data_IF_222136943781
#
_entry.id   IF_222136943781
#
_cell.length_a   1.000
_cell.length_b   1.000
_cell.length_c   1.000
_cell.angle_alpha   90.00
_cell.angle_beta   90.00
_cell.angle_gamma   90.00
#
_symmetry.space_group_name_H-M   'P 1'
#
loop_
_entity.id
_entity.type
_entity.pdbx_description
1 polymer ?
#
# COMPACT_ATOMS: atom_id res chain seq x y z
N UNK A 1 -3.99 12.57 17.22
CA UNK A 1 -2.36 12.99 17.98
C UNK A 1 -1.91 12.86 16.40
N UNK A 2 -0.80 13.84 16.24
CA UNK A 2 0.03 14.23 14.72
C UNK A 2 0.87 13.46 15.29
N UNK A 3 1.91 12.93 14.14
CA UNK A 3 2.90 12.48 13.97
C UNK A 3 3.75 13.11 13.02
N UNK A 4 4.48 13.51 12.76
CA UNK A 4 5.54 14.37 12.03
C UNK A 4 6.89 13.16 11.60
N UNK A 5 7.10 13.19 10.56
CA UNK A 5 8.78 12.74 9.74
C UNK A 5 9.16 13.56 8.81
N UNK A 6 10.52 13.64 9.26
CA UNK A 6 10.83 15.09 8.15
C UNK A 6 11.43 14.29 7.08
N UNK A 7 11.61 15.00 5.85
CA UNK A 7 12.37 14.75 4.79
C UNK A 7 13.81 15.43 4.40
N UNK A 8 14.35 14.99 3.94
CA UNK A 8 16.10 15.59 3.97
C UNK A 8 15.82 16.00 2.11
N UNK A 9 16.17 17.19 1.65
CA UNK A 9 16.77 16.91 0.03
C UNK A 9 17.71 17.13 -0.46
N UNK A 10 17.96 16.63 -1.43
CA UNK A 10 19.29 16.70 -2.19
C UNK A 10 20.51 17.39 -1.85
N UNK A 11 22.13 16.97 -1.19
CA UNK A 11 22.86 18.08 -0.95
C UNK A 11 23.34 17.49 -2.93
N UNK A 12 24.04 19.56 -2.99
CA UNK A 12 24.60 19.77 -3.88
C UNK A 12 26.09 19.37 -3.74
N UNK A 13 26.93 18.49 -4.66
CA UNK A 13 28.45 18.65 -4.61
C UNK A 13 29.32 19.81 -5.51
N UNK A 14 30.53 20.37 -5.04
CA UNK A 14 31.33 21.19 -5.35
C UNK A 14 32.41 21.36 -5.70
N UNK A 15 33.09 21.86 -6.39
CA UNK A 15 34.69 20.82 -6.91
C UNK A 15 35.40 22.76 -5.87
N UNK A 16 36.26 21.36 -5.29
CA UNK A 16 37.26 22.73 -4.14
C UNK A 16 37.77 23.05 -5.27
N UNK A 17 38.30 24.22 -5.53
CA UNK A 17 39.81 24.29 -6.26
C UNK A 17 41.01 25.21 -4.81
N UNK A 18 41.83 25.15 -5.72
CA UNK A 18 43.24 25.29 -4.00
C UNK A 18 43.26 27.16 -4.10
N UNK A 19 43.17 27.63 -3.11
CA UNK A 19 42.72 28.96 -2.69
C UNK A 19 41.76 29.32 -2.81
N UNK A 20 40.38 28.95 -3.18
CA UNK A 20 39.23 29.56 -3.53
C UNK A 20 38.04 28.69 -2.32
N UNK A 21 37.54 29.61 -1.61
CA UNK A 21 36.69 29.00 -0.65
C UNK A 21 35.24 28.82 -1.20
N UNK A 22 34.53 27.94 -1.39
CA UNK A 22 33.62 27.44 -1.60
C UNK A 22 31.91 27.92 -1.17
N UNK A 23 30.95 28.40 -1.76
CA UNK A 23 30.01 28.86 -0.77
C UNK A 23 29.15 27.56 0.04
N UNK A 24 28.96 28.11 1.40
CA UNK A 24 27.86 27.21 1.71
C UNK A 24 26.91 27.09 1.33
N UNK A 25 25.76 25.57 0.83
CA UNK A 25 24.47 25.41 0.54
C UNK A 25 23.71 25.11 1.56
N UNK A 26 22.56 25.93 2.34
CA UNK A 26 21.50 25.13 3.07
C UNK A 26 21.02 23.69 1.99
N UNK A 27 21.03 22.69 2.50
CA UNK A 27 20.13 21.60 2.18
C UNK A 27 19.15 21.48 2.54
N UNK A 28 17.32 21.98 2.09
CA UNK A 28 16.18 22.43 2.28
C UNK A 28 15.62 20.58 3.22
N UNK A 29 14.71 20.59 4.17
CA UNK A 29 14.31 19.81 4.78
C UNK A 29 12.25 20.31 4.53
N UNK A 30 11.67 19.28 4.42
CA UNK A 30 10.30 18.86 4.09
C UNK A 30 10.27 18.27 5.60
N UNK A 31 8.55 18.27 5.65
CA UNK A 31 7.96 17.73 6.81
C UNK A 31 7.02 16.94 6.00
N UNK A 32 6.30 15.56 6.39
CA UNK A 32 5.14 14.93 6.34
C UNK A 32 4.75 14.20 8.02
N UNK A 33 3.58 15.03 7.73
CA UNK A 33 2.40 14.70 9.36
C UNK A 33 1.52 13.60 8.52
N UNK A 34 1.11 12.79 10.07
CA UNK A 34 -0.12 11.69 9.80
C UNK A 34 -0.95 12.51 10.97
N UNK A 35 -1.89 12.35 10.55
CA UNK A 35 -3.09 12.69 11.61
C UNK A 35 -3.43 11.64 11.78
N UNK A 36 -4.19 11.04 13.38
CA UNK A 36 -5.05 9.63 13.73
C UNK A 36 -6.07 10.09 14.62
N UNK A 37 -6.61 10.04 13.95
CA UNK A 37 -8.20 10.79 14.43
C UNK A 37 -9.41 9.73 14.34
N UNK A 38 -9.65 8.55 13.79
CA UNK A 38 -10.94 7.82 13.63
C UNK A 38 -10.05 6.30 14.48
N UNK A 39 -11.22 6.14 15.11
CA UNK A 39 -11.06 4.79 15.68
C UNK A 39 -12.07 3.80 15.20
N UNK A 40 -11.40 2.39 14.56
CA UNK A 40 -12.05 1.52 13.68
C UNK A 40 -12.87 0.61 14.98
N UNK A 41 -14.24 0.67 14.84
CA UNK A 41 -14.57 -0.66 15.86
C UNK A 41 -15.43 -1.43 15.55
N UNK A 42 -15.26 -2.81 15.57
CA UNK A 42 -15.97 -4.12 15.06
C UNK A 42 -17.01 -4.66 16.56
N UNK A 43 -17.91 -4.82 16.63
CA UNK A 43 -18.75 -4.61 17.62
C UNK A 43 -19.87 -6.23 17.16
N UNK A 44 -19.82 -7.15 18.20
CA UNK A 44 -20.82 -7.54 17.90
C UNK A 44 -21.47 -8.60 19.28
N UNK A 45 -22.75 -9.04 19.39
CA UNK A 45 -23.37 -9.16 20.21
C UNK A 45 -23.82 -10.71 19.94
N UNK A 46 -23.96 -11.04 21.61
CA UNK A 46 -24.47 -12.48 21.14
C UNK A 46 -25.49 -12.63 22.48
N UNK A 47 -26.75 -13.26 22.13
CA UNK A 47 -27.82 -13.44 23.11
C UNK A 47 -27.20 -14.75 24.61
N UNK A 48 -27.53 -14.68 25.40
CA UNK A 48 -27.05 -15.99 26.51
C UNK A 48 -27.58 -17.14 25.82
N UNK A 49 -29.10 -16.88 25.96
CA UNK A 49 -30.08 -18.19 25.02
C UNK A 49 -29.26 -19.08 23.75
N UNK A 50 -28.86 -18.03 23.26
CA UNK A 50 -28.46 -18.68 22.05
C UNK A 50 -27.14 -19.37 22.28
N UNK A 51 -26.28 -19.15 22.80
CA UNK A 51 -25.33 -19.62 23.02
C UNK A 51 -25.24 -20.69 24.06
N UNK A 52 -26.18 -20.85 25.08
CA UNK A 52 -26.36 -22.28 25.47
C UNK A 52 -27.28 -23.41 24.85
N UNK A 53 -28.19 -22.93 23.60
CA UNK A 53 -28.60 -24.04 22.73
C UNK A 53 -27.76 -23.96 21.32
N UNK A 54 -26.44 -23.33 21.52
CA UNK A 54 -25.13 -23.83 19.99
C UNK A 54 -24.57 -24.45 20.73
N UNK A 55 -23.84 -25.66 20.63
CA UNK A 55 -22.75 -26.40 21.05
C UNK A 55 -21.67 -25.95 20.82
N UNK A 56 -21.26 -24.90 19.86
CA UNK A 56 -19.96 -24.27 19.21
C UNK A 56 -19.96 -22.76 19.78
N UNK A 57 -18.75 -22.94 19.64
CA UNK A 57 -17.60 -21.63 20.42
C UNK A 57 -18.13 -20.64 19.45
N UNK A 58 -18.97 -20.31 19.48
CA UNK A 58 -19.51 -19.08 18.69
C UNK A 58 -18.71 -17.54 19.07
N UNK A 59 -18.16 -17.26 20.42
CA UNK A 59 -17.21 -16.02 20.95
C UNK A 59 -15.96 -16.36 20.11
N UNK A 60 -15.13 -17.36 20.24
CA UNK A 60 -14.22 -17.52 19.61
C UNK A 60 -14.09 -17.29 18.10
N UNK A 61 -15.55 -17.65 17.30
CA UNK A 61 -15.41 -17.64 15.78
C UNK A 61 -15.58 -16.07 15.64
N UNK A 62 -16.05 -15.34 16.05
CA UNK A 62 -16.62 -13.66 16.16
C UNK A 62 -15.14 -13.13 16.37
N UNK A 63 -14.70 -13.49 17.65
CA UNK A 63 -13.57 -13.31 17.74
C UNK A 63 -12.39 -12.73 16.30
N UNK A 64 -12.20 -14.24 16.38
CA UNK A 64 -11.29 -14.46 14.93
C UNK A 64 -12.15 -13.73 13.50
N UNK A 65 -12.92 -13.54 13.73
CA UNK A 65 -13.33 -13.05 12.58
C UNK A 65 -13.41 -11.78 12.50
N UNK A 66 -13.61 -10.79 13.70
CA UNK A 66 -13.48 -9.36 13.42
C UNK A 66 -11.41 -9.32 13.26
N UNK A 67 -10.77 -10.22 13.94
CA UNK A 67 -9.27 -10.07 13.63
C UNK A 67 -9.21 -9.89 12.15
N UNK A 68 -9.83 -11.03 11.46
CA UNK A 68 -9.66 -11.09 10.22
C UNK A 68 -10.32 -10.12 9.26
N UNK A 69 -11.11 -9.56 9.69
CA UNK A 69 -12.07 -8.06 9.09
C UNK A 69 -11.03 -6.55 9.31
N UNK A 70 -10.52 -6.72 10.59
CA UNK A 70 -9.76 -5.80 10.76
C UNK A 70 -8.31 -5.83 10.29
N UNK A 71 -7.81 -7.08 10.17
CA UNK A 71 -6.79 -7.04 8.94
C UNK A 71 -7.04 -6.88 7.62
N UNK A 72 -8.25 -7.20 6.83
CA UNK A 72 -8.37 -7.09 5.51
C UNK A 72 -8.37 -5.49 5.45
N UNK A 73 -9.14 -4.56 6.28
CA UNK A 73 -9.39 -3.16 6.19
C UNK A 73 -7.89 -2.45 6.41
N UNK A 74 -7.04 -2.82 7.09
CA UNK A 74 -5.86 -2.64 7.44
C UNK A 74 -5.01 -2.32 6.17
N UNK A 75 -4.78 -3.68 5.39
CA UNK A 75 -4.13 -4.03 4.18
C UNK A 75 -4.79 -2.97 2.90
N UNK A 76 -6.10 -2.91 2.88
CA UNK A 76 -6.98 -1.93 1.76
C UNK A 76 -6.87 -0.62 2.05
N UNK A 77 -6.34 -0.05 3.76
CA UNK A 77 -5.84 1.39 3.76
C UNK A 77 -4.69 1.34 3.19
N UNK A 78 -3.48 0.51 3.59
CA UNK A 78 -2.14 0.78 2.25
C UNK A 78 -1.90 0.39 1.36
N UNK A 79 -2.76 -0.30 0.39
CA UNK A 79 -3.01 -0.27 -0.76
C UNK A 79 -3.54 0.67 -1.44
N UNK A 80 -4.69 1.69 -0.70
CA UNK A 80 -5.03 2.26 -1.37
C UNK A 80 -3.98 3.64 -1.29
N UNK A 81 -3.44 4.12 -0.30
CA UNK A 81 -2.62 4.90 -0.31
C UNK A 81 -1.32 4.44 -1.18
N UNK A 82 -0.56 3.58 -1.74
CA UNK A 82 -0.16 3.11 -2.65
C UNK A 82 -0.45 3.43 -3.69
N UNK A 83 -1.55 3.25 -3.57
CA UNK A 83 -2.20 4.09 -5.16
C UNK A 83 -2.29 5.84 -5.52
N UNK A 84 -2.45 6.18 -4.43
CA UNK A 84 -1.97 7.24 -4.39
C UNK A 84 -0.59 8.10 -4.42
N UNK A 85 0.30 7.45 -3.54
CA UNK A 85 1.24 7.45 -3.99
C UNK A 85 1.99 7.64 -4.91
N UNK A 86 1.47 6.75 -6.00
CA UNK A 86 1.97 6.70 -7.09
C UNK A 86 1.54 7.45 -8.16
N UNK A 87 0.67 8.33 -7.74
CA UNK A 87 -0.13 9.30 -8.61
C UNK A 87 0.42 10.49 -7.94
N UNK A 88 1.19 10.67 -7.11
CA UNK A 88 1.65 11.68 -6.10
C UNK A 88 2.94 12.59 -6.56
N UNK A 89 2.45 13.81 -7.31
CA UNK A 89 3.61 14.48 -7.77
C UNK A 89 4.93 14.61 -6.40
N UNK A 90 6.35 15.23 -7.11
CA UNK A 90 7.08 15.34 -6.41
C UNK A 90 7.19 16.45 -5.14
N UNK A 91 7.83 15.83 -3.64
CA UNK A 91 6.74 16.79 -2.75
C UNK A 91 7.83 18.05 -2.99
N UNK A 92 6.93 19.31 -2.50
CA UNK A 92 8.41 20.34 -2.63
C UNK A 92 8.46 21.05 -1.52
N UNK A 93 10.09 21.45 -1.46
CA UNK A 93 10.76 21.27 -0.53
C UNK A 93 10.44 23.14 -0.40
N UNK A 94 10.20 23.57 -1.11
CA UNK A 94 10.55 25.01 -1.28
C UNK A 94 12.24 25.84 -1.57
N UNK A 95 12.72 25.31 -2.07
CA UNK A 95 14.11 25.16 -2.44
C UNK A 95 14.23 25.28 -3.65
N UNK A 96 13.46 24.88 -4.62
CA UNK A 96 12.77 24.86 -6.08
C UNK A 96 13.63 23.46 -6.01
N UNK A 97 13.38 22.88 -6.92
CA UNK A 97 13.00 21.52 -7.68
C UNK A 97 14.51 20.77 -7.91
N UNK A 98 15.48 21.14 -8.51
CA UNK A 98 16.67 20.68 -8.31
C UNK A 98 17.22 20.33 -7.56
N UNK A 99 16.58 20.81 -6.03
CA UNK A 99 17.35 20.19 -4.59
C UNK A 99 16.30 19.32 -3.79
N UNK A 100 15.88 18.98 -4.13
CA UNK A 100 14.46 17.60 -4.19
C UNK A 100 15.40 16.65 -4.80
N UNK A 101 15.68 15.28 -3.45
CA UNK A 101 15.90 13.96 -3.39
C UNK A 101 15.08 13.23 -3.89
N UNK A 102 13.34 13.30 -3.67
CA UNK A 102 12.38 12.72 -3.35
C UNK A 102 11.79 13.12 -5.05
N UNK A 103 11.51 11.92 -5.72
CA UNK A 103 10.40 12.03 -7.31
C UNK A 103 9.29 11.92 -7.17
N UNK A 104 8.45 11.89 -7.91
CA UNK A 104 7.49 11.92 -8.46
C UNK A 104 6.98 10.57 -8.13
N UNK A 105 5.82 9.92 -7.93
CA UNK A 105 5.30 8.80 -8.19
C UNK A 105 5.35 7.79 -9.48
N UNK A 106 5.39 7.03 -9.83
CA UNK A 106 5.20 6.08 -11.13
C UNK A 106 4.33 5.40 -11.49
N UNK A 107 3.27 5.90 -12.22
CA UNK A 107 2.27 5.09 -12.79
C UNK A 107 2.22 4.68 -14.48
N UNK A 108 1.73 3.88 -14.85
CA UNK A 108 1.48 3.84 -16.32
C UNK A 108 -0.25 3.08 -16.67
N UNK A 109 -0.72 3.48 -17.71
CA UNK A 109 -1.82 3.05 -18.30
C UNK A 109 -1.44 2.31 -19.48
N UNK A 110 -2.19 1.16 -19.28
CA UNK A 110 -1.93 0.33 -20.74
C UNK A 110 -3.13 0.44 -21.48
N UNK A 111 -2.56 0.19 -23.20
CA UNK A 111 -2.36 0.78 -24.25
C UNK A 111 -4.37 0.87 -24.78
N UNK A 112 -4.65 -0.63 -24.51
CA UNK A 112 -6.07 -0.82 -24.95
C UNK A 112 -6.78 -1.36 -23.34
N UNK A 113 -8.30 -0.83 -24.10
CA UNK A 113 -9.23 -2.59 -23.01
C UNK A 113 -8.83 -4.04 -23.16
N UNK A 114 -8.16 -4.56 -22.06
CA UNK A 114 -7.94 -6.10 -22.41
C UNK A 114 -6.91 -6.23 -22.37
N UNK A 115 -5.83 -5.42 -22.09
CA UNK A 115 -4.27 -5.37 -22.48
C UNK A 115 -4.17 -6.33 -20.75
N UNK A 116 -4.93 -5.42 -19.99
CA UNK A 116 -4.78 -6.31 -18.42
C UNK A 116 -5.03 -8.27 -18.30
N UNK A 117 -5.41 -8.45 -19.81
CA UNK A 117 -5.64 -9.98 -19.64
C UNK A 117 -4.49 -10.77 -20.33
N UNK A 118 -3.57 -9.57 -21.34
CA UNK A 118 -2.65 -9.93 -21.97
C UNK A 118 -1.17 -10.48 -21.25
N UNK A 119 -0.65 -11.60 -20.82
CA UNK A 119 0.43 -11.82 -19.99
C UNK A 119 1.85 -11.28 -20.31
N UNK A 120 1.75 -10.74 -22.01
CA UNK A 120 3.44 -10.51 -22.19
C UNK A 120 3.09 -8.73 -21.36
N UNK A 121 2.19 -7.96 -21.99
CA UNK A 121 1.77 -6.51 -22.01
C UNK A 121 1.58 -6.13 -20.42
N UNK A 122 0.70 -6.96 -19.32
CA UNK A 122 1.03 -7.19 -18.06
C UNK A 122 2.56 -6.64 -17.34
N UNK A 123 3.05 -7.79 -17.87
CA UNK A 123 4.68 -8.30 -17.52
C UNK A 123 5.53 -7.05 -18.00
N UNK A 124 5.04 -6.72 -19.29
CA UNK A 124 6.25 -5.26 -19.88
C UNK A 124 6.11 -4.33 -19.10
N UNK A 125 4.71 -4.00 -18.71
CA UNK A 125 4.25 -2.68 -17.98
C UNK A 125 4.89 -2.64 -16.60
N UNK A 126 4.85 -3.70 -16.07
CA UNK A 126 5.25 -4.26 -14.68
C UNK A 126 6.86 -3.91 -14.59
N UNK A 127 7.76 -4.42 -15.77
CA UNK A 127 8.69 -4.38 -16.01
C UNK A 127 9.20 -2.96 -15.85
N UNK A 128 8.74 -2.51 -16.97
CA UNK A 128 8.97 -1.23 -17.16
C UNK A 128 8.99 0.34 -15.90
N UNK A 129 8.28 -0.15 -15.19
CA UNK A 129 7.76 0.63 -13.86
C UNK A 129 9.16 0.47 -13.31
N UNK A 130 9.20 -1.07 -13.02
CA UNK A 130 10.29 -1.31 -12.10
C UNK A 130 11.64 -0.69 -12.66
N UNK A 131 12.36 -0.75 -14.27
CA UNK A 131 13.38 -0.10 -14.63
C UNK A 131 12.98 1.47 -13.97
N UNK A 132 12.07 2.28 -14.32
CA UNK A 132 11.81 3.25 -14.17
C UNK A 132 12.55 3.86 -12.98
N UNK A 133 12.00 2.95 -11.62
CA UNK A 133 12.63 3.09 -9.94
C UNK A 133 14.00 3.09 -10.06
N UNK A 134 14.49 1.95 -10.63
CA UNK A 134 16.03 1.65 -10.77
C UNK A 134 16.50 2.88 -11.43
N UNK A 135 16.06 3.46 -12.72
CA UNK A 135 16.60 4.59 -13.03
C UNK A 135 17.04 6.07 -12.22
N UNK A 136 15.76 5.82 -11.08
CA UNK A 136 15.66 7.35 -9.78
C UNK A 136 16.43 6.18 -8.45
N UNK A 137 17.60 5.14 -8.78
CA UNK A 137 17.97 4.50 -8.05
C UNK A 137 17.65 3.88 -6.62
N UNK A 138 16.54 3.87 -6.90
CA UNK A 138 15.55 2.92 -6.14
C UNK A 138 15.88 1.10 -6.06
N UNK A 139 16.40 0.59 -4.99
CA UNK A 139 17.02 -0.49 -4.56
C UNK A 139 15.87 -1.56 -4.82
N UNK A 140 15.82 -2.50 -6.25
CA UNK A 140 14.68 -3.39 -6.76
C UNK A 140 14.62 -4.65 -5.60
N UNK A 141 15.42 -4.66 -4.77
CA UNK A 141 15.70 -6.15 -3.57
C UNK A 141 14.87 -5.68 -2.94
N UNK A 142 14.55 -4.45 -2.63
CA UNK A 142 13.19 -4.15 -1.86
C UNK A 142 11.61 -3.61 -1.91
N UNK A 143 11.58 -4.35 -3.72
CA UNK A 143 10.43 -3.93 -4.39
C UNK A 143 9.57 -5.05 -3.59
N UNK A 144 7.97 -4.54 -3.67
CA UNK A 144 6.73 -5.42 -3.64
C UNK A 144 6.63 -5.49 -4.53
N UNK A 145 5.41 -6.00 -5.18
CA UNK A 145 4.99 -5.95 -6.18
C UNK A 145 3.37 -6.99 -6.09
N UNK A 146 2.53 -5.89 -5.67
CA UNK A 146 1.24 -6.77 -5.64
C UNK A 146 0.10 -6.66 -6.93
N UNK A 147 -0.60 -8.13 -6.87
CA UNK A 147 -1.14 -7.91 -8.11
C UNK A 147 -2.53 -8.89 -7.59
N UNK A 148 -3.50 -8.96 -8.13
CA UNK A 148 -5.11 -9.48 -7.93
C UNK A 148 -4.55 -10.69 -7.95
N UNK A 149 -5.54 -11.35 -7.63
CA UNK A 149 -5.59 -13.04 -7.78
C UNK A 149 -5.72 -13.06 -9.37
N UNK A 150 -6.58 -12.51 -9.70
CA UNK A 150 -6.87 -12.46 -11.51
C UNK A 150 -5.77 -12.21 -12.33
N UNK A 151 -5.27 -10.65 -12.59
CA UNK A 151 -3.96 -10.65 -13.21
C UNK A 151 -2.67 -11.15 -12.53
N UNK A 152 -2.92 -11.89 -11.42
CA UNK A 152 -1.90 -12.98 -11.11
C UNK A 152 -1.53 -13.79 -11.90
N UNK A 153 -3.07 -14.70 -11.93
CA UNK A 153 -3.71 -15.95 -13.06
C UNK A 153 -3.06 -15.56 -14.51
N UNK A 154 -3.31 -14.14 -14.70
CA UNK A 154 -2.83 -13.95 -16.27
C UNK A 154 -1.45 -13.80 -16.40
N UNK A 155 -0.45 -13.13 -15.14
CA UNK A 155 1.11 -13.66 -15.80
C UNK A 155 1.55 -15.31 -15.11
N UNK A 156 0.53 -16.24 -15.00
CA UNK A 156 1.58 -17.44 -14.86
C UNK A 156 1.17 -17.67 -16.01
N UNK A 157 0.84 -17.06 -17.30
CA UNK A 157 0.47 -17.79 -18.63
C UNK A 157 1.85 -17.06 -19.52
N UNK A 158 2.50 -16.20 -18.84
CA UNK A 158 3.33 -15.72 -19.16
C UNK A 158 4.88 -16.72 -19.79
N UNK A 159 5.15 -17.16 -20.73
CA UNK A 159 6.47 -18.29 -20.62
C UNK A 159 7.35 -17.34 -20.35
N UNK A 160 7.88 -16.31 -20.32
CA UNK A 160 9.28 -15.55 -19.70
C UNK A 160 9.35 -15.74 -18.43
N UNK A 161 8.23 -15.51 -18.09
CA UNK A 161 8.25 -15.85 -16.20
C UNK A 161 8.48 -17.08 -15.56
N UNK A 162 7.83 -18.57 -16.46
CA UNK A 162 8.04 -19.59 -15.55
C UNK A 162 8.79 -20.51 -16.53
N UNK A 163 9.15 -20.23 -17.73
CA UNK A 163 10.14 -21.17 -18.97
C UNK A 163 11.21 -21.54 -17.99
N UNK A 164 11.77 -22.54 -17.48
CA UNK A 164 13.01 -23.18 -17.08
C UNK A 164 14.06 -22.39 -18.06
N UNK A 165 14.28 -22.22 -19.04
CA UNK A 165 15.29 -22.07 -19.78
C UNK A 165 15.35 -20.44 -19.81
N UNK A 166 14.36 -19.91 -19.47
CA UNK A 166 14.00 -18.07 -19.07
C UNK A 166 14.52 -17.81 -17.67
N UNK A 167 13.78 -18.75 -16.36
CA UNK A 167 13.05 -18.24 -15.43
C UNK A 167 14.04 -19.47 -14.24
N UNK A 168 14.74 -20.30 -14.68
CA UNK A 168 15.38 -20.76 -13.68
C UNK A 168 14.70 -21.37 -12.14
N UNK A 169 13.80 -22.06 -12.45
CA UNK A 169 12.97 -22.16 -10.79
C UNK A 169 12.22 -21.14 -10.33
N UNK A 170 11.89 -19.63 -11.14
CA UNK A 170 11.25 -18.57 -10.74
C UNK A 170 10.04 -19.01 -10.25
N UNK A 171 9.45 -19.78 -10.90
CA UNK A 171 7.90 -20.45 -10.96
C UNK A 171 7.59 -21.69 -11.10
N UNK A 172 6.00 -22.18 -10.94
CA UNK A 172 5.71 -23.71 -11.12
C UNK A 172 4.34 -23.24 -11.54
N UNK A 173 3.73 -23.40 -12.59
CA UNK A 173 2.49 -23.29 -12.84
C UNK A 173 1.86 -24.12 -12.39
N UNK A 174 1.92 -25.50 -12.15
CA UNK A 174 1.07 -26.89 -11.49
C UNK A 174 0.54 -25.72 -9.94
N UNK A 175 1.66 -25.04 -9.39
CA UNK A 175 1.93 -24.64 -7.89
C UNK A 175 1.03 -23.50 -7.45
N UNK A 176 0.65 -22.89 -9.40
CA UNK A 176 0.62 -21.19 -8.96
C UNK A 176 0.79 -20.20 -8.53
N UNK A 177 2.54 -20.79 -8.57
CA UNK A 177 3.15 -19.42 -7.81
C UNK A 177 4.49 -18.85 -8.64
N UNK A 178 4.81 -17.67 -8.76
CA UNK A 178 5.60 -16.89 -9.46
C UNK A 178 6.72 -16.17 -8.04
N UNK A 179 7.80 -16.46 -7.90
CA UNK A 179 8.35 -15.60 -6.81
C UNK A 179 8.63 -13.88 -7.12
N UNK A 180 9.39 -13.78 -8.22
CA UNK A 180 9.85 -12.27 -8.58
C UNK A 180 9.32 -12.07 -10.15
N UNK A 181 9.17 -10.74 -10.04
CA UNK A 181 9.41 -10.24 -11.49
C UNK A 181 10.74 -8.77 -11.91
N UNK A 182 12.01 -8.94 -12.49
CA UNK A 182 12.98 -8.62 -12.59
C UNK A 182 13.37 -7.76 -11.22
N UNK A 183 13.57 -8.86 -10.11
CA UNK A 183 14.28 -9.23 -9.13
C UNK A 183 13.20 -8.48 -8.30
N UNK A 184 12.38 -8.04 -8.24
CA UNK A 184 10.94 -7.23 -7.30
C UNK A 184 10.04 -8.66 -6.99
N UNK A 185 9.94 -9.43 -5.92
CA UNK A 185 9.07 -9.85 -5.39
C UNK A 185 7.75 -9.45 -5.51
N UNK A 186 6.81 -10.84 -5.59
CA UNK A 186 5.09 -10.99 -6.20
C UNK A 186 4.62 -11.27 -5.17
N UNK A 187 3.61 -10.68 -4.87
CA UNK A 187 2.95 -11.31 -3.77
C UNK A 187 0.80 -10.87 -4.37
N UNK A 188 0.25 -11.85 -3.84
CA UNK A 188 -1.49 -12.22 -4.02
C UNK A 188 -1.74 -10.87 -3.15
N UNK A 189 -2.98 -10.11 -3.60
CA UNK A 189 -3.61 -9.43 -2.59
C UNK A 189 -4.98 -9.37 -3.26
N UNK A 190 -6.36 -9.57 -2.46
CA UNK A 190 -7.54 -9.01 -3.02
C UNK A 190 -7.87 -7.73 -2.62
N UNK A 191 -7.44 -7.00 -1.87
CA UNK A 191 -7.31 -5.94 -1.34
C UNK A 191 -7.52 -4.69 -2.27
N UNK A 192 -6.76 -4.87 -2.97
CA UNK A 192 -6.63 -3.52 -4.09
C UNK A 192 -8.04 -3.42 -4.86
N UNK A 193 -8.26 -1.98 -4.36
CA UNK A 193 -9.79 -1.73 -5.21
C UNK A 193 -10.40 -2.01 -6.32
N UNK A 194 -11.49 -2.74 -7.00
CA UNK A 194 -11.82 -2.60 -8.15
C UNK A 194 -12.85 -1.69 -8.39
N UNK A 195 -13.57 -0.71 -7.26
CA UNK A 195 -14.22 -0.11 -7.54
C UNK A 195 -14.41 1.13 -6.62
N UNK A 196 -14.95 2.49 -7.07
CA UNK A 196 -14.87 3.66 -6.30
C UNK A 196 -15.02 3.68 -4.74
N UNK A 197 -14.56 4.06 -3.94
CA UNK A 197 -14.87 3.88 -3.11
C UNK A 197 -15.56 5.48 -2.07
N UNK A 198 -16.04 5.54 -1.47
CA UNK A 198 -16.47 6.71 -1.43
C UNK A 198 -16.80 7.12 0.23
N UNK A 199 -16.78 7.96 1.15
CA UNK A 199 -17.01 7.96 2.73
C UNK A 199 -16.24 6.73 3.02
N UNK A 200 -14.41 6.23 2.81
CA UNK A 200 -13.81 5.52 3.84
C UNK A 200 -14.14 5.40 5.18
N UNK A 201 -13.91 4.74 6.06
CA UNK A 201 -14.41 5.11 7.78
C UNK A 201 -13.01 6.06 7.80
N UNK A 202 -11.42 5.91 7.14
CA UNK A 202 -10.80 6.50 7.79
C UNK A 202 -10.62 8.13 6.75
N UNK A 203 -11.41 8.33 6.26
CA UNK A 203 -11.94 9.52 5.44
C UNK A 203 -12.62 10.49 5.93
N UNK A 204 -11.97 11.62 6.11
CA UNK A 204 -12.47 12.75 6.72
C UNK A 204 -12.13 14.30 6.39
N UNK A 205 -12.96 15.62 6.63
CA UNK A 205 -12.55 16.94 6.64
C UNK A 205 -10.96 17.22 6.80
N UNK A 206 -10.59 16.80 7.67
CA UNK A 206 -9.03 17.32 7.99
C UNK A 206 -8.22 16.13 7.35
N UNK A 207 -8.15 15.15 6.88
CA UNK A 207 -7.73 14.67 5.92
C UNK A 207 -7.97 14.50 4.45
N UNK A 208 -8.69 15.62 4.41
CA UNK A 208 -9.00 16.18 2.51
C UNK A 208 -9.42 14.74 1.89
N UNK A 209 -10.52 13.77 2.65
CA UNK A 209 -10.90 12.35 1.77
C UNK A 209 -9.38 11.38 1.69
N UNK A 210 -8.34 11.59 2.44
CA UNK A 210 -7.62 10.78 1.29
C UNK A 210 -7.87 9.57 1.14
N UNK A 211 -8.33 9.00 1.74
CA UNK A 211 -8.76 7.29 1.69
C UNK A 211 -9.81 6.95 0.85
N UNK A 212 -10.48 8.13 0.27
CA UNK A 212 -11.83 7.50 -0.89
C UNK A 212 -10.83 7.26 -2.04
N UNK A 213 -11.20 6.85 -2.79
CA UNK A 213 -10.88 6.21 -4.06
C UNK A 213 -11.62 6.57 -5.43
N UNK A 214 -11.06 7.25 -5.91
CA UNK A 214 -12.07 7.41 -7.32
C UNK A 214 -12.23 6.09 -8.49
N UNK A 215 -12.93 6.17 -9.81
CA UNK A 215 -12.84 5.16 -10.47
C UNK A 215 -11.87 4.98 -11.45
N UNK A 216 -11.07 6.18 -12.11
CA UNK A 216 -10.14 5.84 -12.25
C UNK A 216 -9.09 4.88 -11.39
N UNK A 217 -8.50 5.43 -10.07
CA UNK A 217 -7.46 5.35 -9.41
C UNK A 217 -7.81 3.54 -9.15
N UNK A 218 -9.07 3.02 -9.03
CA UNK A 218 -9.48 1.84 -9.42
C UNK A 218 -9.39 0.72 -10.33
N UNK A 219 -8.69 1.81 -11.11
CA UNK A 219 -8.63 0.65 -12.29
C UNK A 219 -6.86 0.46 -11.85
N UNK A 220 -6.21 0.43 -11.28
CA UNK A 220 -5.02 -0.29 -10.57
C UNK A 220 -5.13 -2.05 -10.25
N UNK A 221 -4.31 -2.82 -11.83
CA UNK A 221 -3.90 -3.72 -11.66
C UNK A 221 -2.81 -4.50 -11.05
N UNK A 222 -1.80 -3.60 -10.73
CA UNK A 222 -0.58 -3.88 -9.88
C UNK A 222 -0.43 -3.15 -9.18
N UNK A 223 0.18 -2.73 -8.48
CA UNK A 223 0.83 -1.72 -7.19
C UNK A 223 2.44 -2.40 -7.08
N UNK A 224 3.36 -1.40 -6.93
CA UNK A 224 4.71 -1.75 -6.63
C UNK A 224 5.11 -0.26 -5.38
N UNK A 225 5.42 -1.03 -4.61
CA UNK A 225 6.13 -0.15 -3.49
C UNK A 225 6.99 -0.88 -2.54
N UNK A 226 8.19 0.01 -2.41
CA UNK A 226 9.04 -0.33 -1.11
C UNK A 226 8.69 -0.03 -0.02
N UNK A 227 9.19 -0.73 1.61
CA UNK A 227 8.56 -0.16 3.01
C UNK A 227 8.50 1.43 3.28
N UNK A 228 9.61 1.88 2.59
CA UNK A 228 10.21 3.50 2.93
C UNK A 228 8.93 4.21 2.13
N UNK A 229 8.09 3.50 1.09
CA UNK A 229 7.15 4.44 0.66
C UNK A 229 6.04 5.59 1.14
N UNK A 230 5.76 4.69 2.35
CA UNK A 230 4.52 5.19 2.80
C UNK A 230 5.13 4.90 4.73
N UNK A 231 4.20 5.97 4.95
CA UNK A 231 4.78 6.23 6.84
C UNK A 231 2.96 5.99 7.41
N UNK A 232 3.11 5.19 8.22
CA UNK A 232 2.28 4.86 9.41
C UNK A 232 2.32 4.96 10.51
N UNK A 233 1.57 4.97 11.14
CA UNK A 233 1.22 5.35 12.77
C UNK A 233 0.55 4.77 13.41
N UNK A 234 0.00 4.25 14.51
CA UNK A 234 -0.63 3.67 15.27
C UNK A 234 -0.69 4.50 16.89
N UNK A 235 -1.77 4.95 16.80
CA UNK A 235 -2.21 5.68 18.34
C UNK A 235 -3.08 4.83 19.15
N UNK A 236 -3.75 3.55 19.14
CA UNK A 236 -4.48 2.60 19.87
C UNK A 236 -4.29 1.27 19.14
N UNK A 237 -3.69 0.35 19.33
CA UNK A 237 -2.88 -0.45 19.24
C UNK A 237 -4.71 -1.53 18.97
N UNK A 238 -4.41 -2.53 18.32
CA UNK A 238 -5.64 -3.99 18.02
C UNK A 238 -5.48 -4.63 19.63
N UNK A 239 -7.04 -4.02 20.04
CA UNK A 239 -7.65 -4.65 21.38
C UNK A 239 -9.03 -5.01 21.50
N UNK A 240 -8.84 -5.34 22.28
CA UNK A 240 -10.43 -6.32 22.07
C UNK A 240 -10.69 -6.74 23.77
N UNK A 241 -12.10 -6.57 23.80
CA UNK A 241 -12.77 -6.72 24.90
C UNK A 241 -13.63 -8.01 25.00
N UNK A 242 -14.28 -8.56 26.04
CA UNK A 242 -15.43 -9.09 25.66
C UNK A 242 -16.23 -9.00 27.44
N UNK A 243 -17.00 -8.76 27.40
CA UNK A 243 -17.67 -8.71 28.85
C UNK A 243 -19.77 -9.18 28.52
N UNK A 244 -20.09 -9.42 29.42
CA UNK A 244 -21.17 -9.73 30.05
C UNK A 244 -22.13 -8.32 29.99
N UNK A 245 -23.18 -8.18 29.37
CA UNK A 245 -24.82 -7.09 29.81
C UNK A 245 -25.05 -7.65 30.60
N UNK A 246 -25.58 -7.58 31.77
CA UNK A 246 -26.47 -8.30 33.06
C UNK A 246 -27.90 -7.52 32.52
N UNK A 247 -28.33 -6.47 32.29
CA UNK A 247 -29.83 -5.99 31.79
C UNK A 247 -29.91 -6.37 30.47
N UNK A 248 -29.45 -6.66 29.37
CA UNK A 248 -29.59 -7.09 28.33
C UNK A 248 -29.40 -8.83 28.19
N UNK A 249 -28.87 -9.38 29.14
CA UNK A 249 -28.56 -10.64 28.98
C UNK A 249 -28.05 -10.99 27.92
N UNK A 250 -26.96 -10.64 27.31
CA UNK A 250 -26.46 -10.56 26.07
C UNK A 250 -24.41 -10.26 26.65
N UNK A 251 -23.63 -11.14 25.68
CA UNK A 251 -22.63 -11.19 25.57
C UNK A 251 -21.92 -10.15 24.36
N UNK A 252 -20.89 -9.24 24.60
CA UNK A 252 -20.68 -8.30 23.71
C UNK A 252 -19.02 -8.36 23.30
N UNK A 253 -18.36 -8.55 22.23
CA UNK A 253 -17.30 -8.84 21.52
C UNK A 253 -17.36 -7.48 20.97
N UNK A 254 -15.98 -7.00 21.53
CA UNK A 254 -15.45 -5.43 20.64
C UNK A 254 -13.78 -5.76 20.42
N UNK A 255 -13.49 -5.12 19.22
CA UNK A 255 -12.34 -5.27 18.90
C UNK A 255 -12.27 -3.84 17.92
N UNK A 256 -11.02 -2.89 18.57
CA UNK A 256 -10.82 -1.70 18.02
C UNK A 256 -9.10 -1.13 18.17
N UNK A 257 -9.13 -0.30 17.08
CA UNK A 257 -7.34 -0.12 16.57
C UNK A 257 -7.95 1.54 16.62
N UNK A 258 -6.77 2.21 16.33
CA UNK A 258 -6.83 3.60 15.74
C UNK A 258 -5.40 3.51 15.34
N UNK A 259 -5.31 4.01 13.55
CA UNK A 259 -4.06 3.67 12.87
C UNK A 259 -4.35 5.02 12.01
N UNK A 260 -3.92 5.09 10.65
CA UNK A 260 -3.55 5.74 10.16
C UNK A 260 -2.26 5.76 9.15
N UNK A 261 -2.20 5.91 7.50
CA UNK A 261 -0.94 5.82 7.05
C UNK A 261 -0.88 6.96 5.76
N UNK A 262 -0.06 7.56 5.32
CA UNK A 262 0.59 8.33 4.68
C UNK A 262 1.31 8.22 3.60
N UNK A 263 1.49 8.99 2.43
CA UNK A 263 2.76 9.04 1.58
C UNK A 263 3.98 9.46 2.08
N UNK A 264 5.04 8.70 2.18
CA UNK A 264 6.36 9.43 2.74
C UNK A 264 6.88 9.90 1.44
N UNK A 265 7.36 8.77 0.66
CA UNK A 265 8.30 8.85 -0.63
C UNK A 265 7.18 8.00 -1.57
N UNK A 266 6.94 9.52 -2.60
CA UNK A 266 6.25 8.82 -4.05
C UNK A 266 6.69 8.21 -4.85
N UNK A 267 8.14 8.53 -4.95
CA UNK A 267 9.33 7.84 -6.16
C UNK A 267 8.97 7.02 -5.64
N UNK A 268 9.01 5.76 -4.39
CA UNK A 268 8.99 4.38 -4.22
C UNK A 268 7.71 3.63 -4.29
N UNK A 269 6.92 4.64 -5.10
CA UNK A 269 4.78 3.98 -5.02
C UNK A 269 5.35 3.78 -6.74
N UNK A 270 4.62 2.84 -7.42
CA UNK A 270 4.16 2.72 -8.71
C UNK A 270 2.95 1.58 -8.70
N UNK A 271 2.40 2.14 -10.03
CA UNK A 271 0.93 1.72 -10.21
C UNK A 271 0.67 1.35 -11.81
N UNK A 272 0.45 0.32 -12.12
CA UNK A 272 0.48 -0.12 -13.15
C UNK A 272 -1.66 -0.13 -13.31
N UNK A 273 -2.53 0.75 -14.17
CA UNK A 273 -3.56 1.14 -14.31
C UNK A 273 -4.02 0.40 -15.28
N UNK A 274 -5.24 -0.29 -15.76
CA UNK A 274 -5.90 -0.72 -16.67
C UNK A 274 -6.62 0.43 -17.72
N UNK A 275 -6.85 0.24 -18.85
CA UNK A 275 -7.21 1.04 -20.03
C UNK A 275 -8.39 2.15 -19.76
#
# INVERSE_FOLDING_TARGET
DTVVNNRVGKTTLKKLEAGVRPAAETTPFGKVSLTVDTVVLARDNRSMLNEFQTHFSARQELAQDHGKEIGKFFDQAFLIMAIKGALAAAPDFGAGAAKNSIGAGKNTTLAAAGDENDPDKLADAIVNLITQMEEEEIPVEDLVVFVRPTHFQVLLNNNKLLSRDFAAGNGDYAKGIIYEINGARIVKSARIPQAAIEEHFLSNARNSMAYDISATQAKAVAIILQPKSLFAGETIPLSSDMWFNKEEKQWFIDSWLAFGVTVNRPDCCGAVFKF
#
